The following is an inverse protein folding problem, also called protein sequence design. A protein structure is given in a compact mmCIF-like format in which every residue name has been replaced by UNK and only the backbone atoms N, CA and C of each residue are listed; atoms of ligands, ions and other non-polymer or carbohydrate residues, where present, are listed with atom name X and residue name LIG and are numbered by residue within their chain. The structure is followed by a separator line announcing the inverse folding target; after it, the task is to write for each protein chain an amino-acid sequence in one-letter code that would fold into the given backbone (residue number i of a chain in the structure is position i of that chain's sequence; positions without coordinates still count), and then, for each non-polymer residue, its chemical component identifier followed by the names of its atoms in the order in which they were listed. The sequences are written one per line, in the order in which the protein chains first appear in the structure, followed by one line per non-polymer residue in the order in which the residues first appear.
data_IF_918096945489
#
_entry.id   IF_918096945489
#
_cell.length_a   1.000
_cell.length_b   1.000
_cell.length_c   1.000
_cell.angle_alpha   90.00
_cell.angle_beta   90.00
_cell.angle_gamma   90.00
#
_symmetry.space_group_name_H-M   'P 1'
#
loop_
_entity.id
_entity.type
_entity.pdbx_description
1 polymer ?
#
# COMPACT_ATOMS: atom_id res chain seq x y z
N UNK A 1 24.04 0.39 21.10
CA UNK A 1 23.66 0.26 19.80
C UNK A 1 22.63 0.39 19.93
N UNK A 2 22.03 1.86 19.20
CA UNK A 2 20.46 2.22 19.51
C UNK A 2 20.22 1.94 17.77
N UNK A 3 19.37 1.17 17.51
CA UNK A 3 18.70 1.10 16.09
C UNK A 3 17.27 1.76 16.62
N UNK A 4 17.28 3.21 16.23
CA UNK A 4 16.42 4.08 16.33
C UNK A 4 15.81 3.72 14.96
N UNK A 5 15.42 2.71 13.91
CA UNK A 5 14.56 3.11 12.30
C UNK A 5 13.54 3.91 12.78
N UNK A 6 13.24 4.53 11.83
CA UNK A 6 12.33 5.71 11.61
C UNK A 6 11.25 5.27 11.61
N UNK A 7 10.19 5.43 12.39
CA UNK A 7 8.51 4.70 11.91
C UNK A 7 8.62 4.66 10.57
N UNK A 8 7.89 3.85 10.24
CA UNK A 8 8.09 4.01 8.56
C UNK A 8 7.12 4.52 8.05
N UNK A 9 7.10 5.05 7.14
CA UNK A 9 5.88 6.43 6.35
C UNK A 9 4.76 5.60 6.39
N UNK A 10 3.62 5.70 6.43
CA UNK A 10 2.18 5.71 6.74
C UNK A 10 2.02 4.85 5.22
N UNK A 11 2.22 5.35 3.86
CA UNK A 11 2.26 4.88 2.42
C UNK A 11 3.05 3.91 2.57
N UNK A 12 4.04 3.42 2.76
CA UNK A 12 4.83 1.95 3.08
C UNK A 12 4.57 1.05 3.78
N UNK A 13 3.52 1.01 4.83
CA UNK A 13 2.35 0.42 5.99
C UNK A 13 1.47 -0.14 4.65
N UNK A 14 0.70 0.67 3.90
CA UNK A 14 -0.27 0.52 3.11
C UNK A 14 0.30 -0.49 1.91
N UNK A 15 0.92 0.41 1.45
CA UNK A 15 1.93 -0.51 0.36
C UNK A 15 2.16 -1.75 1.33
N UNK A 16 3.02 -2.30 2.10
CA UNK A 16 3.07 -3.46 2.17
C UNK A 16 1.99 -4.55 2.49
N UNK A 17 0.70 -3.82 2.97
CA UNK A 17 -0.32 -4.39 3.24
C UNK A 17 -1.16 -4.95 1.68
N UNK A 18 -0.90 -3.95 0.83
CA UNK A 18 -1.57 -4.44 -0.69
C UNK A 18 -0.62 -5.44 -1.59
N UNK A 19 0.93 -5.33 -1.18
CA UNK A 19 1.98 -6.37 -1.40
C UNK A 19 1.47 -7.59 -1.33
N UNK A 20 1.29 -7.64 0.20
CA UNK A 20 0.85 -9.14 0.54
C UNK A 20 -0.34 -9.47 0.16
N UNK A 21 -1.45 -9.00 -0.32
CA UNK A 21 -2.61 -9.07 -0.59
C UNK A 21 -2.18 -9.89 -1.88
N UNK A 22 -1.38 -9.24 -2.77
CA UNK A 22 -1.14 -9.66 -4.17
C UNK A 22 -0.41 -11.10 -4.23
N UNK A 23 0.70 -11.01 -3.08
CA UNK A 23 1.62 -12.15 -3.22
C UNK A 23 0.67 -13.56 -2.56
N UNK A 24 -0.74 -12.85 -1.64
CA UNK A 24 -1.39 -14.24 -1.05
C UNK A 24 -2.59 -14.38 -2.37
N UNK A 25 -2.45 -13.75 -3.27
CA UNK A 25 -3.21 -14.13 -4.62
C UNK A 25 -4.53 -13.42 -4.30
N UNK A 26 -5.09 -13.03 -3.48
CA UNK A 26 -6.23 -12.04 -3.51
C UNK A 26 -6.32 -11.16 -4.54
N UNK A 27 -5.33 -10.75 -4.99
CA UNK A 27 -5.34 -10.34 -6.05
C UNK A 27 -4.67 -10.42 -7.29
N UNK A 28 -5.52 -11.19 -8.20
CA UNK A 28 -4.98 -11.34 -9.59
C UNK A 28 -4.17 -10.80 -10.74
N UNK A 29 -3.12 -11.45 -10.79
CA UNK A 29 -2.17 -10.41 -11.93
C UNK A 29 -3.03 -10.01 -13.14
N UNK A 30 -3.22 -9.03 -13.31
CA UNK A 30 -4.17 -7.87 -14.14
C UNK A 30 -5.60 -7.80 -13.23
N UNK A 31 -5.58 -7.94 -12.86
CA UNK A 31 -6.89 -7.42 -11.61
C UNK A 31 -6.90 -5.98 -11.83
N UNK A 32 -7.99 -5.58 -11.56
CA UNK A 32 -7.67 -3.92 -11.34
C UNK A 32 -7.92 -3.86 -9.61
N UNK A 33 -6.59 -2.69 -9.67
CA UNK A 33 -6.74 -2.51 -7.92
C UNK A 33 -8.02 -1.42 -7.86
N UNK A 34 -8.90 -1.57 -6.50
CA UNK A 34 -9.71 -0.91 -6.22
C UNK A 34 -9.04 0.28 -6.26
N UNK A 35 -10.26 0.99 -6.21
CA UNK A 35 -10.15 3.00 -6.23
C UNK A 35 -9.75 3.42 -5.03
N UNK A 36 -8.68 4.65 -5.29
CA UNK A 36 -7.93 5.56 -4.50
C UNK A 36 -9.01 5.55 -2.92
N UNK A 37 -10.46 6.15 -3.53
CA UNK A 37 -11.13 6.19 -2.43
C UNK A 37 -12.15 5.05 -1.99
N UNK A 38 -11.65 3.92 -2.26
CA UNK A 38 -12.24 2.66 -1.59
C UNK A 38 -10.90 1.92 -0.41
N UNK A 39 -10.04 2.42 -1.19
CA UNK A 39 -8.32 2.33 0.05
C UNK A 39 -8.72 3.20 0.60
N UNK A 40 -8.77 4.91 0.60
CA UNK A 40 -9.13 5.70 1.72
C UNK A 40 -10.17 5.52 2.87
N UNK A 41 -11.62 4.33 2.34
CA UNK A 41 -12.49 4.02 2.89
C UNK A 41 -11.94 2.93 4.43
N UNK A 42 -11.53 1.81 3.24
CA UNK A 42 -11.12 0.51 3.81
C UNK A 42 -10.52 0.58 4.98
N UNK A 43 -8.99 1.30 4.67
CA UNK A 43 -8.11 1.03 5.62
C UNK A 43 -7.80 3.10 6.68
N UNK A 44 -9.17 3.92 6.13
CA UNK A 44 -8.87 5.49 7.05
C UNK A 44 -7.42 5.92 6.57
N UNK A 45 -6.62 5.83 5.68
CA UNK A 45 -5.82 6.43 5.12
C UNK A 45 -6.38 7.84 4.36
N UNK A 46 -5.43 8.68 4.48
CA UNK A 46 -6.09 10.20 3.46
C UNK A 46 -5.65 9.97 2.28
N UNK A 47 -5.87 10.09 1.16
CA UNK A 47 -5.83 9.90 -0.34
C UNK A 47 -4.31 10.17 -0.80
N UNK A 48 -3.60 11.10 -0.43
CA UNK A 48 -2.77 11.22 -0.59
C UNK A 48 -1.10 9.94 -0.04
N UNK A 49 -1.96 9.46 0.81
CA UNK A 49 -0.93 8.58 1.52
C UNK A 49 -1.44 7.16 0.46
N UNK A 50 -2.73 6.89 -0.05
CA UNK A 50 -3.04 5.97 -0.64
C UNK A 50 -2.48 6.00 -2.07
N UNK A 51 -2.23 7.13 -2.77
CA UNK A 51 -1.97 7.62 -3.94
C UNK A 51 0.03 6.87 -3.60
N UNK A 52 0.70 7.30 -3.12
CA UNK A 52 1.96 7.38 -2.59
C UNK A 52 1.78 5.78 -2.59
N UNK A 53 0.88 4.81 -1.87
CA UNK A 53 1.22 3.55 -1.62
C UNK A 53 1.25 3.15 -3.02
N UNK A 54 0.43 3.39 -4.24
CA UNK A 54 0.32 3.35 -5.27
C UNK A 54 1.11 3.11 -6.32
N UNK A 55 1.70 4.65 -6.18
CA UNK A 55 2.95 4.90 -6.57
C UNK A 55 4.12 4.17 -6.79
N UNK A 56 4.08 3.74 -5.11
CA UNK A 56 5.28 2.44 -5.00
C UNK A 56 4.88 1.37 -5.80
N UNK A 57 3.83 1.06 -5.25
CA UNK A 57 3.83 -0.56 -5.96
C UNK A 57 3.52 -0.56 -7.27
N UNK A 58 3.60 0.83 -8.27
CA UNK A 58 3.20 0.37 -9.44
C UNK A 58 5.13 0.64 -10.04
N UNK A 59 6.09 1.32 -8.79
CA UNK A 59 7.44 1.22 -9.19
C UNK A 59 8.06 0.00 -8.82
N UNK A 60 7.52 -1.11 -8.75
CA UNK A 60 8.11 -2.07 -8.16
C UNK A 60 7.56 -3.16 -9.09
N UNK A 61 6.80 -3.24 -9.76
CA UNK A 61 6.10 -4.17 -10.98
C UNK A 61 6.69 -4.07 -12.44
#
# INVERSE_FOLDING_TARGET
MLQNEPPLPKYYRLYQMIHQQIERGELPVNARLPTEEEYCHRYNFSRGTVRKAFDALAQEA
#
